data_IF_097454054190
#
_entry.id   IF_097454054190
#
_cell.length_a   1.000
_cell.length_b   1.000
_cell.length_c   1.000
_cell.angle_alpha   90.00
_cell.angle_beta   90.00
_cell.angle_gamma   90.00
#
_symmetry.space_group_name_H-M   'P 1'
#
loop_
_entity.id
_entity.type
_entity.pdbx_description
1 polymer ?
#
# COMPACT_ATOMS: atom_id res chain seq x y z
N UNK A 1 -13.77 -30.46 20.51
CA UNK A 1 -12.91 -29.26 19.69
C UNK A 1 -12.45 -28.86 20.43
N UNK A 2 -10.69 -28.73 21.03
CA UNK A 2 -10.52 -27.48 21.33
C UNK A 2 -11.17 -26.06 20.48
N UNK A 3 -11.94 -25.11 21.37
CA UNK A 3 -11.81 -23.66 20.54
C UNK A 3 -10.62 -23.12 20.16
N UNK A 4 -10.29 -23.16 18.58
CA UNK A 4 -9.25 -22.43 17.98
C UNK A 4 -9.22 -21.01 19.36
N UNK A 5 -8.07 -20.67 19.94
CA UNK A 5 -7.97 -19.56 21.10
C UNK A 5 -8.28 -18.88 20.22
N UNK A 6 -9.44 -18.12 20.06
CA UNK A 6 -9.91 -16.57 19.41
C UNK A 6 -8.86 -15.51 20.27
N UNK A 7 -8.23 -14.70 19.57
CA UNK A 7 -6.95 -13.37 19.57
C UNK A 7 -7.55 -12.54 18.58
N UNK A 8 -7.27 -11.28 18.59
CA UNK A 8 -7.31 -10.36 17.90
C UNK A 8 -6.41 -10.60 16.56
N UNK A 9 -5.30 -10.83 17.36
CA UNK A 9 -4.37 -11.02 15.82
C UNK A 9 -4.76 -11.94 14.94
N UNK A 10 -5.34 -13.59 15.57
CA UNK A 10 -6.04 -14.38 14.39
C UNK A 10 -6.96 -13.70 13.89
N UNK A 11 -7.84 -13.08 14.10
CA UNK A 11 -9.24 -12.63 13.67
C UNK A 11 -9.07 -11.39 12.46
N UNK A 12 -7.69 -10.42 12.92
CA UNK A 12 -7.02 -9.80 11.88
C UNK A 12 -6.39 -10.34 10.72
N UNK A 13 -5.66 -11.41 10.62
CA UNK A 13 -4.91 -11.89 9.94
C UNK A 13 -5.90 -12.86 9.01
N UNK A 14 -7.20 -13.86 10.02
CA UNK A 14 -8.28 -13.86 8.88
C UNK A 14 -9.60 -13.25 7.97
N UNK A 15 -9.33 -12.55 8.44
CA UNK A 15 -9.76 -10.93 7.94
C UNK A 15 -8.96 -10.30 6.77
N UNK A 16 -7.75 -10.71 6.93
CA UNK A 16 -7.02 -9.91 5.66
C UNK A 16 -6.88 -10.88 4.69
N UNK A 17 -7.18 -12.35 5.24
CA UNK A 17 -7.07 -13.17 3.95
C UNK A 17 -8.34 -12.97 3.38
N UNK A 18 -9.44 -13.17 3.78
CA UNK A 18 -10.78 -12.28 3.53
C UNK A 18 -10.68 -11.43 2.87
N UNK A 19 -10.32 -10.06 3.13
CA UNK A 19 -9.95 -9.13 1.93
C UNK A 19 -9.27 -9.03 0.93
N UNK A 20 -8.80 -9.95 0.94
CA UNK A 20 -8.06 -10.40 -0.34
C UNK A 20 -8.73 -10.93 -1.31
N UNK A 21 -9.81 -12.46 -0.89
CA UNK A 21 -10.24 -13.21 -1.64
C UNK A 21 -11.95 -12.60 -1.83
N UNK A 22 -12.54 -11.87 -1.03
CA UNK A 22 -14.23 -11.64 -1.16
C UNK A 22 -14.20 -9.85 -1.49
N UNK A 23 -12.96 -9.09 -0.90
CA UNK A 23 -12.62 -7.45 -1.14
C UNK A 23 -13.03 -7.27 0.09
N UNK A 24 -12.17 -5.97 0.49
CA UNK A 24 -12.11 -5.59 2.07
C UNK A 24 -13.54 -4.87 2.02
N UNK A 25 -14.20 -4.45 1.38
CA UNK A 25 -15.57 -3.51 1.66
C UNK A 25 -16.81 -4.79 2.28
N UNK A 26 -16.13 -6.33 1.62
CA UNK A 26 -17.37 -7.41 2.34
C UNK A 26 -16.96 -7.43 3.89
N UNK A 27 -15.96 -6.93 4.35
CA UNK A 27 -15.56 -7.33 6.05
C UNK A 27 -16.71 -6.89 6.77
N UNK A 28 -17.28 -8.12 7.59
CA UNK A 28 -18.30 -7.87 8.68
C UNK A 28 -17.97 -8.76 9.87
N UNK A 29 -18.38 -8.26 11.22
CA UNK A 29 -18.20 -8.83 12.28
C UNK A 29 -19.18 -10.48 11.90
N UNK A 30 -20.11 -10.31 11.42
CA UNK A 30 -20.27 -11.53 10.93
C UNK A 30 -19.97 -12.60 10.72
N UNK A 31 -19.46 -11.77 8.97
CA UNK A 31 -18.38 -12.67 8.14
C UNK A 31 -17.45 -13.35 8.98
N UNK A 32 -16.71 -12.88 9.79
CA UNK A 32 -15.78 -13.15 10.88
C UNK A 32 -16.09 -14.40 11.83
N UNK A 33 -16.59 -14.25 12.28
CA UNK A 33 -17.89 -15.29 13.43
C UNK A 33 -17.92 -16.07 12.89
N UNK A 34 -18.31 -16.31 11.70
CA UNK A 34 -18.71 -17.48 10.58
C UNK A 34 -17.58 -18.28 10.76
N UNK A 35 -16.81 -17.38 10.08
CA UNK A 35 -15.16 -18.33 9.63
C UNK A 35 -14.49 -18.64 11.07
N UNK A 36 -14.59 -18.47 11.87
CA UNK A 36 -14.28 -18.84 13.09
C UNK A 36 -14.87 -19.87 14.19
N UNK A 37 -16.24 -20.20 13.12
CA UNK A 37 -17.23 -20.97 13.90
C UNK A 37 -17.81 -20.41 15.51
N UNK A 38 -18.12 -19.29 15.73
CA UNK A 38 -18.18 -18.77 16.82
C UNK A 38 -19.56 -17.66 16.79
N UNK A 39 -20.35 -17.60 18.22
CA UNK A 39 -21.38 -16.65 18.22
C UNK A 39 -20.59 -15.64 18.20
N UNK A 40 -21.12 -14.15 17.75
CA UNK A 40 -20.84 -12.68 17.10
C UNK A 40 -20.58 -12.33 18.55
N UNK A 41 -21.49 -12.59 19.46
CA UNK A 41 -20.98 -11.62 20.44
C UNK A 41 -19.32 -12.30 21.46
N UNK A 42 -18.90 -13.56 20.93
CA UNK A 42 -17.81 -13.63 21.37
C UNK A 42 -16.57 -12.90 20.71
N UNK A 43 -16.74 -12.05 19.70
CA UNK A 43 -15.73 -11.48 18.77
C UNK A 43 -15.77 -9.79 20.01
N UNK A 44 -17.00 -9.40 19.93
CA UNK A 44 -16.95 -8.33 20.63
C UNK A 44 -15.76 -8.17 21.91
N UNK A 45 -15.43 -9.24 22.75
CA UNK A 45 -14.19 -8.98 23.63
C UNK A 45 -13.09 -8.73 22.94
N UNK A 46 -12.62 -8.92 21.60
CA UNK A 46 -11.21 -9.14 20.77
C UNK A 46 -11.79 -7.81 19.62
N UNK A 47 -13.05 -7.21 19.15
CA UNK A 47 -12.55 -6.39 18.03
C UNK A 47 -14.25 -5.88 18.58
N UNK A 48 -14.46 -4.78 18.85
CA UNK A 48 -15.43 -4.11 19.37
C UNK A 48 -16.25 -3.37 18.29
N UNK A 49 -15.71 -3.41 17.40
CA UNK A 49 -16.91 -3.12 15.79
C UNK A 49 -15.88 -3.20 14.42
N UNK A 50 -16.90 -3.44 13.31
CA UNK A 50 -16.56 -3.73 11.96
C UNK A 50 -15.43 -2.19 11.66
N UNK A 51 -15.22 -1.18 12.19
CA UNK A 51 -14.36 -0.06 12.05
C UNK A 51 -12.98 -0.85 12.59
N UNK A 52 -13.12 -0.97 14.03
CA UNK A 52 -11.69 -1.58 14.31
C UNK A 52 -11.17 -2.60 14.03
N UNK A 53 -11.88 -3.49 12.75
CA UNK A 53 -11.70 -4.54 12.41
C UNK A 53 -10.75 -4.31 10.74
N UNK A 54 -12.05 -3.28 10.25
CA UNK A 54 -10.88 -2.89 9.21
C UNK A 54 -9.75 -1.92 9.26
N UNK A 55 -9.93 -1.03 10.54
CA UNK A 55 -9.11 -0.07 11.11
C UNK A 55 -7.51 -1.66 11.22
N UNK A 56 -7.11 -2.92 12.02
CA UNK A 56 -6.49 -3.71 12.31
C UNK A 56 -6.30 -4.15 10.87
N UNK A 57 -6.96 -4.41 9.94
CA UNK A 57 -6.54 -5.47 8.49
C UNK A 57 -5.73 -4.07 7.96
N UNK A 58 -6.00 -2.83 7.83
CA UNK A 58 -5.41 -1.61 7.00
C UNK A 58 -3.56 -1.66 7.65
N UNK A 59 -3.67 -1.67 9.26
CA UNK A 59 -2.49 -1.79 9.95
C UNK A 59 -1.61 -2.85 9.40
N UNK A 60 -2.18 -3.70 9.53
CA UNK A 60 -1.36 -4.99 8.75
C UNK A 60 -0.88 -5.13 7.48
N UNK A 61 -1.62 -4.46 6.65
CA UNK A 61 -1.43 -4.42 5.14
C UNK A 61 -0.64 -3.26 4.72
N UNK A 62 -0.29 -2.23 5.89
CA UNK A 62 0.94 -1.23 5.31
C UNK A 62 2.03 -1.62 5.74
N UNK A 63 1.86 -2.86 7.04
CA UNK A 63 3.38 -3.08 7.95
C UNK A 63 3.47 -3.90 6.88
N UNK A 64 3.01 -5.07 5.85
CA UNK A 64 3.30 -5.86 4.65
C UNK A 64 3.83 -5.46 3.68
N UNK A 65 3.24 -4.01 3.55
CA UNK A 65 3.81 -3.31 2.04
C UNK A 65 5.28 -2.70 2.61
N UNK A 66 5.34 -2.22 3.82
CA UNK A 66 6.41 -1.50 4.22
C UNK A 66 7.68 -2.52 4.39
N UNK A 67 7.65 -3.87 4.76
CA UNK A 67 8.53 -4.96 5.09
C UNK A 67 9.19 -5.11 3.62
N UNK A 68 8.05 -5.54 2.28
CA UNK A 68 8.51 -5.61 1.38
C UNK A 68 8.97 -4.69 0.45
N UNK A 69 8.80 -3.18 0.71
CA UNK A 69 9.32 -2.14 0.42
C UNK A 69 10.88 -1.82 0.76
N UNK A 70 11.22 -1.98 2.02
CA UNK A 70 12.36 -2.10 2.74
C UNK A 70 12.86 -3.09 1.73
N UNK A 71 12.92 -4.24 1.92
CA UNK A 71 13.93 -5.74 1.57
C UNK A 71 14.20 -4.83 -0.18
N UNK A 72 12.96 -4.45 -1.05
CA UNK A 72 12.84 -3.94 -2.21
C UNK A 72 14.71 -2.51 -2.61
N UNK A 73 14.03 -1.65 -1.60
CA UNK A 73 15.02 -1.10 -1.74
C UNK A 73 16.34 -1.07 -1.06
N UNK A 74 16.74 -1.81 -0.34
CA UNK A 74 18.19 -2.27 0.36
C UNK A 74 19.43 -1.66 -0.62
N UNK A 75 19.85 -1.12 -0.27
CA UNK A 75 21.39 -0.73 -1.15
C UNK A 75 21.13 -0.22 -2.84
N UNK A 76 19.83 -0.18 -2.84
CA UNK A 76 19.41 1.07 -4.04
C UNK A 76 19.01 2.45 -3.82
N UNK A 77 19.53 3.37 -4.77
CA UNK A 77 19.44 4.96 -5.04
C UNK A 77 19.17 5.53 -6.09
N UNK A 78 18.21 6.52 -6.02
CA UNK A 78 17.58 7.11 -7.71
C UNK A 78 16.98 6.55 -8.33
N UNK A 79 17.32 6.47 -9.37
CA UNK A 79 16.46 5.23 -10.22
C UNK A 79 15.83 4.28 -10.08
N UNK A 80 17.33 3.72 -9.38
CA UNK A 80 16.93 1.91 -9.35
C UNK A 80 15.78 1.97 -8.00
N UNK A 81 15.75 2.78 -6.50
CA UNK A 81 15.12 3.09 -5.79
C UNK A 81 13.58 3.11 -6.53
N UNK A 82 13.36 4.06 -7.38
CA UNK A 82 12.24 4.54 -7.46
C UNK A 82 11.50 3.46 -8.45
N UNK A 83 12.31 2.59 -9.19
CA UNK A 83 11.86 1.19 -9.82
C UNK A 83 11.22 0.71 -8.36
N UNK A 84 12.39 -0.15 -7.79
CA UNK A 84 12.08 -1.13 -7.00
C UNK A 84 10.68 -0.61 -5.83
N UNK A 85 10.57 0.73 -5.74
CA UNK A 85 9.03 1.48 -4.52
C UNK A 85 8.48 1.12 -5.65
N UNK A 86 8.09 1.60 -6.47
CA UNK A 86 6.88 1.22 -7.69
C UNK A 86 6.73 -0.01 -8.22
N UNK A 87 7.18 -0.54 -8.34
CA UNK A 87 7.27 -2.42 -8.38
C UNK A 87 6.73 -3.41 -7.42
N UNK A 88 7.44 -2.89 -6.21
CA UNK A 88 6.84 -3.77 -4.98
C UNK A 88 5.34 -2.91 -4.50
N UNK A 89 4.99 -1.70 -4.88
CA UNK A 89 3.55 -1.16 -4.89
C UNK A 89 2.25 -2.18 -6.02
N UNK A 90 3.00 -1.95 -6.94
CA UNK A 90 2.18 -2.52 -8.24
C UNK A 90 1.81 -4.00 -8.02
N UNK A 91 3.08 -4.88 -7.29
CA UNK A 91 3.14 -6.20 -7.35
C UNK A 91 1.77 -6.84 -6.32
N UNK A 92 2.42 -5.63 -4.84
CA UNK A 92 1.36 -5.91 -4.13
C UNK A 92 0.03 -5.52 -4.09
N UNK A 93 -0.10 -4.41 -5.45
CA UNK A 93 -1.70 -4.64 -5.48
C UNK A 93 -2.43 -5.78 -5.99
N UNK A 94 -1.73 -6.15 -7.07
CA UNK A 94 -1.99 -7.58 -8.02
C UNK A 94 -2.17 -8.76 -7.02
N UNK A 95 -1.36 -8.88 -6.02
CA UNK A 95 -1.34 -10.29 -5.04
C UNK A 95 -1.95 -10.16 -4.43
N UNK A 96 -2.11 -8.74 -3.78
CA UNK A 96 -2.93 -8.56 -2.36
C UNK A 96 -3.66 -7.84 -2.49
N UNK A 97 -5.25 -7.45 -3.51
CA UNK A 97 -5.68 -6.84 -3.87
C UNK A 97 -6.93 -6.15 -3.20
N UNK A 98 -7.50 -7.08 -2.18
CA UNK A 98 -7.77 -6.61 -1.01
C UNK A 98 -7.36 -5.53 -0.06
N UNK A 99 -5.93 -6.16 0.40
CA UNK A 99 -4.76 -5.60 1.27
C UNK A 99 -4.38 -3.79 1.09
N UNK A 100 -4.28 -4.21 -0.57
CA UNK A 100 -4.03 -2.78 -1.42
C UNK A 100 -5.24 -2.28 -1.11
N UNK A 101 -6.55 -2.35 -1.01
CA UNK A 101 -7.50 -1.32 -0.69
C UNK A 101 -6.99 -1.29 0.63
N UNK A 102 -7.04 -2.25 1.55
CA UNK A 102 -7.07 -1.91 3.03
C UNK A 102 -6.35 -0.86 3.30
N UNK A 103 -4.83 -0.63 2.50
CA UNK A 103 -3.91 -0.03 3.21
C UNK A 103 -4.08 1.32 2.80
N UNK A 104 -5.63 1.83 2.21
CA UNK A 104 -5.73 3.14 2.28
C UNK A 104 -6.92 3.47 2.59
N UNK A 105 -7.28 2.66 3.50
CA UNK A 105 -8.60 2.90 5.12
C UNK A 105 -8.18 3.93 5.52
N UNK A 106 -9.05 5.22 6.48
CA UNK A 106 -8.71 6.33 6.91
C UNK A 106 -8.32 6.18 8.30
N UNK A 107 -7.20 6.41 8.77
CA UNK A 107 -6.44 6.12 10.22
C UNK A 107 -6.72 7.45 10.70
N UNK A 108 -6.89 7.56 11.94
CA UNK A 108 -5.90 8.46 13.05
C UNK A 108 -4.83 9.02 12.64
N UNK A 109 -4.36 10.36 12.91
CA UNK A 109 -3.05 10.37 13.04
C UNK A 109 -2.00 9.74 13.90
N UNK A 110 -2.22 9.32 15.36
CA UNK A 110 -1.51 8.71 15.91
C UNK A 110 -1.36 7.27 15.71
N UNK A 111 -2.33 6.58 15.14
CA UNK A 111 -2.53 5.00 14.66
C UNK A 111 -1.66 5.28 12.86
N UNK A 112 -1.83 6.78 12.20
CA UNK A 112 -0.87 6.58 11.07
C UNK A 112 0.58 6.48 11.41
N UNK A 113 0.60 7.16 12.25
CA UNK A 113 1.76 7.71 12.64
C UNK A 113 2.81 6.20 13.10
N UNK A 114 2.38 5.44 13.89
CA UNK A 114 2.74 4.08 14.17
C UNK A 114 3.04 3.00 13.60
N UNK A 115 2.28 3.31 12.10
CA UNK A 115 1.83 2.24 11.40
C UNK A 115 3.16 2.42 10.53
N UNK A 116 2.97 1.13 9.32
CA UNK A 116 4.06 0.90 8.36
C UNK A 116 4.21 1.65 7.43
N UNK A 117 2.80 2.79 7.05
CA UNK A 117 2.49 3.75 6.36
C UNK A 117 3.62 4.97 6.83
N UNK A 118 3.80 5.31 8.18
CA UNK A 118 4.51 6.15 8.21
C UNK A 118 6.22 5.75 7.87
N UNK A 119 6.27 4.36 7.53
CA UNK A 119 8.08 3.55 7.69
C UNK A 119 7.85 4.18 6.11
N UNK A 120 6.38 3.79 5.04
CA UNK A 120 6.58 4.11 3.83
C UNK A 120 6.92 5.12 3.34
N UNK A 121 7.05 6.46 4.21
CA UNK A 121 6.99 8.01 3.81
C UNK A 121 8.01 8.17 3.80
N UNK A 122 8.93 7.26 4.97
CA UNK A 122 10.81 7.22 5.62
C UNK A 122 11.49 6.79 4.02
N UNK A 123 10.55 6.05 3.63
CA UNK A 123 11.47 4.97 2.82
C UNK A 123 11.32 6.06 1.18
N UNK A 124 9.91 6.96 1.08
CA UNK A 124 9.85 6.84 -0.12
C UNK A 124 10.72 8.92 0.31
N UNK A 125 10.78 9.47 0.90
CA UNK A 125 11.50 10.23 1.43
C UNK A 125 13.32 10.25 1.19
N UNK A 126 14.07 8.97 1.89
CA UNK A 126 15.07 8.81 1.56
C UNK A 126 15.39 7.94 -0.07
N UNK A 127 14.13 7.70 -0.96
CA UNK A 127 14.75 7.50 -1.93
C UNK A 127 15.07 9.10 -3.11
N UNK A 128 14.23 10.21 -2.68
CA UNK A 128 13.88 11.06 -2.81
C UNK A 128 14.79 11.86 -2.46
N UNK A 129 16.07 11.73 -1.70
CA UNK A 129 17.26 12.09 -1.39
C UNK A 129 18.30 11.60 -3.03
N UNK A 130 17.82 11.11 -3.45
CA UNK A 130 18.96 10.61 -4.83
C UNK A 130 18.83 11.81 -5.59
N UNK A 131 17.38 12.65 -5.84
CA UNK A 131 16.70 13.59 -6.32
C UNK A 131 17.45 14.83 -5.55
N UNK A 132 17.66 16.06 -6.20
CA UNK A 132 18.50 17.33 -5.66
C UNK A 132 16.90 18.06 -5.79
N UNK A 133 16.20 17.29 -4.77
CA UNK A 133 15.26 18.75 -4.99
C UNK A 133 15.03 18.88 -3.69
N UNK A 134 14.39 20.26 -3.63
CA UNK A 134 13.85 21.46 -2.40
C UNK A 134 12.75 20.75 -1.74
N UNK A 135 12.88 20.74 -0.65
CA UNK A 135 11.68 20.34 0.39
C UNK A 135 10.41 20.90 -0.05
N UNK A 136 10.06 21.99 -0.60
CA UNK A 136 8.21 21.78 -1.18
C UNK A 136 8.47 20.45 -1.88
N UNK A 137 9.27 20.90 -3.17
CA UNK A 137 8.87 19.79 -4.10
C UNK A 137 9.37 18.22 -4.39
N UNK A 138 10.01 18.21 -2.44
CA UNK A 138 9.72 16.91 -2.04
C UNK A 138 7.75 16.48 -1.70
N UNK A 139 7.64 17.03 -1.22
CA UNK A 139 6.03 16.74 -0.85
C UNK A 139 5.21 16.44 -2.08
N UNK A 140 5.43 17.12 -3.10
CA UNK A 140 4.94 17.37 -4.69
C UNK A 140 5.34 16.02 -5.01
N UNK A 141 6.77 15.70 -5.16
CA UNK A 141 7.10 14.46 -5.93
C UNK A 141 6.51 13.08 -5.41
N UNK A 142 6.72 12.86 -3.96
CA UNK A 142 5.56 12.03 -3.13
C UNK A 142 4.47 11.98 -3.40
N UNK A 143 3.77 12.56 -3.69
CA UNK A 143 2.18 13.01 -4.01
C UNK A 143 2.37 12.45 -5.47
N UNK A 144 3.12 13.16 -6.37
CA UNK A 144 3.06 12.36 -7.82
C UNK A 144 2.94 10.78 -7.85
N UNK A 145 4.32 10.50 -7.09
CA UNK A 145 4.28 9.26 -7.41
C UNK A 145 3.43 8.40 -6.89
N UNK A 146 2.89 8.85 -5.64
CA UNK A 146 2.08 7.79 -4.92
C UNK A 146 0.81 8.12 -5.92
N UNK A 147 0.50 8.60 -5.86
CA UNK A 147 -0.68 8.91 -7.30
C UNK A 147 -0.77 7.94 -8.90
N UNK A 148 0.31 8.33 -8.65
CA UNK A 148 1.23 7.62 -10.52
C UNK A 148 0.55 6.00 -10.04
N UNK A 149 1.18 5.73 -9.12
CA UNK A 149 1.58 4.10 -8.89
C UNK A 149 0.15 3.48 -8.42
N UNK A 150 -0.22 4.39 -7.36
CA UNK A 150 -2.22 4.52 -7.12
C UNK A 150 -2.98 3.98 -8.55
N UNK A 151 -2.80 5.19 -9.42
CA UNK A 151 -3.72 5.38 -10.44
C UNK A 151 -3.59 4.10 -11.61
N UNK A 152 -2.23 3.70 -11.66
CA UNK A 152 -1.99 3.15 -13.17
C UNK A 152 -2.37 1.68 -12.60
N UNK A 153 -2.04 1.19 -11.22
CA UNK A 153 -2.24 0.00 -10.62
C UNK A 153 -4.04 -0.27 -10.33
N UNK A 154 -4.87 0.63 -10.33
CA UNK A 154 -6.02 0.76 -10.29
C UNK A 154 -7.09 0.09 -11.31
N UNK A 155 -6.14 0.92 -12.73
CA UNK A 155 -6.82 1.38 -14.00
C UNK A 155 -6.27 -0.16 -14.69
N UNK A 156 -4.94 -0.65 -14.32
CA UNK A 156 -4.80 -1.93 -14.59
C UNK A 156 -5.85 -3.02 -14.26
N UNK A 157 -5.95 -3.18 -12.96
CA UNK A 157 -6.75 -3.88 -12.28
C UNK A 157 -8.14 -4.40 -12.89
N UNK A 158 -8.78 -2.73 -13.26
CA UNK A 158 -9.82 -2.93 -14.15
C UNK A 158 -9.62 -2.94 -15.70
N UNK A 159 -9.00 -3.94 -16.06
CA UNK A 159 -8.66 -4.20 -17.38
C UNK A 159 -8.55 -3.05 -18.27
N UNK A 160 -8.34 -1.38 -17.72
CA UNK A 160 -8.60 -0.97 -18.74
C UNK A 160 -7.31 -0.10 -20.10
N UNK A 161 -6.62 -1.25 -19.69
CA UNK A 161 -5.25 -1.83 -20.63
C UNK A 161 -5.51 -2.95 -21.44
N UNK A 162 -6.76 -3.72 -21.58
CA UNK A 162 -6.35 -4.95 -21.97
C UNK A 162 -7.10 -5.01 -23.53
N UNK A 163 -6.99 -3.79 -24.39
CA UNK A 163 -7.50 -3.32 -25.53
C UNK A 163 -6.52 -2.54 -26.10
N UNK A 164 -5.60 -1.87 -25.32
CA UNK A 164 -4.59 -1.06 -26.39
C UNK A 164 -3.38 -1.77 -26.14
N UNK A 165 -2.56 -1.11 -27.26
CA UNK A 165 -1.13 -1.57 -27.44
C UNK A 165 0.00 -0.11 -27.15
N UNK A 166 0.90 -0.25 -26.48
CA UNK A 166 1.38 -1.72 -26.01
C UNK A 166 0.98 -1.70 -24.51
N UNK A 167 1.27 -2.92 -24.48
CA UNK A 167 1.33 -3.99 -23.10
C UNK A 167 1.18 -3.09 -21.85
N UNK A 168 0.26 -3.66 -20.84
CA UNK A 168 1.00 -2.47 -19.31
C UNK A 168 2.29 -2.34 -18.98
N UNK A 169 2.79 -3.91 -18.83
CA UNK A 169 4.43 -3.85 -18.59
C UNK A 169 5.35 -2.47 -18.95
N UNK A 170 4.83 -2.69 -20.57
CA UNK A 170 5.74 -1.91 -21.09
C UNK A 170 5.43 -0.21 -21.43
N UNK A 171 4.66 -0.37 -20.97
CA UNK A 171 4.18 1.28 -20.59
C UNK A 171 4.64 1.57 -18.97
N UNK A 172 4.05 0.65 -18.15
CA UNK A 172 4.80 0.74 -16.79
C UNK A 172 6.28 1.00 -16.24
N UNK A 173 6.93 0.22 -17.31
CA UNK A 173 8.29 0.75 -17.63
C UNK A 173 8.83 1.80 -17.86
N UNK A 174 7.90 2.61 -19.24
CA UNK A 174 8.16 3.69 -19.62
C UNK A 174 7.87 4.63 -18.68
N UNK A 175 6.96 4.82 -18.26
CA UNK A 175 6.50 5.47 -16.98
C UNK A 175 7.03 6.59 -16.00
N UNK A 176 7.73 5.17 -15.28
CA UNK A 176 8.93 5.16 -14.80
C UNK A 176 10.25 5.95 -15.02
N UNK A 177 10.75 5.55 -16.12
CA UNK A 177 11.77 6.20 -16.65
C UNK A 177 11.21 7.83 -17.01
N UNK A 178 10.14 8.32 -17.20
CA UNK A 178 9.41 9.46 -17.57
C UNK A 178 9.42 9.93 -16.28
N UNK A 179 8.78 9.08 -14.74
CA UNK A 179 9.05 9.83 -13.74
C UNK A 179 10.63 10.16 -13.55
N UNK A 180 10.94 9.51 -13.33
CA UNK A 180 12.68 9.53 -12.86
C UNK A 180 13.54 10.82 -13.73
N UNK A 181 12.93 10.95 -14.97
CA UNK A 181 13.36 12.27 -15.90
C UNK A 181 12.86 13.38 -15.43
N UNK A 182 11.81 13.39 -15.25
CA UNK A 182 10.73 14.64 -14.81
C UNK A 182 11.62 14.88 -13.24
N UNK A 183 11.48 14.11 -12.33
CA UNK A 183 12.33 14.96 -11.17
C UNK A 183 13.63 15.04 -11.23
N UNK A 184 14.35 14.51 -12.23
CA UNK A 184 15.57 15.04 -12.42
C UNK A 184 15.85 16.63 -12.83
N UNK A 185 14.38 16.79 -13.85
CA UNK A 185 14.31 18.03 -14.37
C UNK A 185 14.02 19.17 -13.28
N UNK A 186 13.30 19.05 -12.10
CA UNK A 186 12.94 19.73 -11.21
C UNK A 186 14.02 20.33 -10.38
N UNK A 187 14.91 19.38 -10.48
CA UNK A 187 16.21 19.59 -10.03
C UNK A 187 16.92 20.78 -10.46
N UNK A 188 17.13 20.69 -11.99
CA UNK A 188 17.96 21.49 -12.85
C UNK A 188 17.40 23.26 -12.83
N UNK A 189 15.76 23.17 -12.66
CA UNK A 189 15.43 24.33 -12.76
C UNK A 189 15.65 25.17 -11.30
N UNK A 190 16.33 24.99 -10.57
CA UNK A 190 16.96 25.18 -9.43
C UNK A 190 17.88 26.15 -9.27
N UNK A 191 18.89 25.46 -9.92
CA UNK A 191 20.54 25.32 -10.46
C UNK A 191 20.41 27.03 -11.49
N UNK A 192 18.99 27.31 -12.16
CA UNK A 192 19.56 28.53 -12.91
C UNK A 192 18.16 29.68 -12.30
N UNK A 193 17.75 29.58 -10.66
CA UNK A 193 17.36 30.45 -10.34
C UNK A 193 18.39 30.99 -9.05
#
# INVERSE_FOLDING_TARGET
MPRAGLSRDKIIQAAAQRADEEGFDSLTLAAIARLFDVRLPSLYGHVASVHELKQGVALLALDRLAERTEEAVAGRAGKDALTALAETHRSFSRQHPGLFQASRYPLDAASAQRSGGARLARLNHAMLRGYALGDEDRVHATRLIGSFILGFSLLEQAGSFDHSAPDAERSWRRDIEGLDALLQSWASQKTES
#
